data_IF_274718687474
#
_entry.id   IF_274718687474
#
_cell.length_a   1.000
_cell.length_b   1.000
_cell.length_c   1.000
_cell.angle_alpha   90.00
_cell.angle_beta   90.00
_cell.angle_gamma   90.00
#
_symmetry.space_group_name_H-M   'P 1'
#
loop_
_entity.id
_entity.type
_entity.pdbx_description
1 polymer ?
#
# COMPACT_ATOMS: atom_id res chain seq x y z
N UNK A 1 -9.21 -3.51 -44.91
CA UNK A 1 -8.97 -2.72 -43.73
C UNK A 1 -9.84 -3.70 -42.50
N UNK A 2 -8.93 -4.54 -41.64
CA UNK A 2 -9.63 -5.27 -41.13
C UNK A 2 -9.08 -4.45 -39.50
N UNK A 3 -10.03 -3.73 -39.04
CA UNK A 3 -9.82 -3.07 -37.43
C UNK A 3 -9.53 -4.24 -36.52
N UNK A 4 -8.17 -4.45 -36.20
CA UNK A 4 -8.47 -5.08 -34.90
C UNK A 4 -8.53 -4.46 -33.82
N UNK A 5 -10.12 -5.43 -33.09
CA UNK A 5 -10.48 -5.26 -32.08
C UNK A 5 -9.62 -5.70 -31.13
N UNK A 6 -8.74 -4.04 -30.44
CA UNK A 6 -7.89 -4.58 -29.37
C UNK A 6 -8.75 -5.16 -28.06
N UNK A 7 -8.21 -6.55 -28.17
CA UNK A 7 -8.91 -7.80 -27.02
C UNK A 7 -8.62 -6.91 -25.70
N UNK A 8 -9.38 -6.75 -24.67
CA UNK A 8 -9.68 -6.65 -23.55
C UNK A 8 -8.92 -8.09 -22.86
N UNK A 9 -8.46 -7.66 -22.13
CA UNK A 9 -7.71 -8.91 -21.25
C UNK A 9 -9.05 -9.75 -20.83
N UNK A 10 -9.01 -11.20 -20.71
CA UNK A 10 -9.98 -11.98 -20.08
C UNK A 10 -10.41 -11.80 -18.42
N UNK A 11 -9.34 -11.57 -18.07
CA UNK A 11 -9.16 -11.00 -16.37
C UNK A 11 -7.79 -10.04 -16.41
N UNK A 12 -8.19 -9.45 -15.21
CA UNK A 12 -6.75 -8.57 -14.18
C UNK A 12 -7.39 -8.69 -13.38
N UNK A 13 -5.88 -9.08 -12.32
CA UNK A 13 -5.56 -8.94 -11.24
C UNK A 13 -5.52 -7.42 -10.18
N UNK A 14 -6.02 -6.78 -9.30
CA UNK A 14 -6.02 -5.61 -9.02
C UNK A 14 -5.58 -6.09 -7.58
N UNK A 15 -4.59 -5.34 -7.28
CA UNK A 15 -3.83 -5.02 -6.39
C UNK A 15 -4.13 -3.91 -5.69
N UNK A 16 -4.99 -4.10 -4.76
CA UNK A 16 -5.57 -2.57 -3.76
C UNK A 16 -4.79 -2.61 -2.41
N UNK A 17 -3.74 -1.52 -1.96
CA UNK A 17 -2.97 -1.14 -1.12
C UNK A 17 -3.13 0.22 -0.58
N UNK A 18 -2.56 0.56 0.27
CA UNK A 18 -1.84 1.68 1.03
C UNK A 18 -0.39 1.59 1.28
N UNK A 19 0.07 3.19 1.07
CA UNK A 19 1.69 3.01 1.22
C UNK A 19 2.03 2.65 2.21
N UNK A 20 0.65 3.21 3.92
CA UNK A 20 1.12 3.19 4.99
C UNK A 20 0.12 2.34 5.69
N UNK A 21 -0.25 1.37 5.04
CA UNK A 21 -1.20 0.54 5.49
C UNK A 21 0.14 -0.79 6.25
N UNK A 22 -0.25 -0.38 7.31
CA UNK A 22 1.02 -2.04 8.03
C UNK A 22 0.55 -3.42 7.55
N UNK A 23 -0.63 -3.80 7.64
CA UNK A 23 -0.67 -5.05 6.93
C UNK A 23 -0.37 -5.56 5.19
N UNK A 24 -0.35 -4.36 4.40
CA UNK A 24 0.28 -4.20 3.46
C UNK A 24 2.22 -4.45 3.20
N UNK A 25 2.50 -3.82 4.11
CA UNK A 25 3.64 -3.49 4.89
C UNK A 25 3.54 -5.33 5.02
N UNK A 26 3.24 -5.69 5.65
CA UNK A 26 3.21 -7.28 6.35
C UNK A 26 3.15 -8.03 4.96
N UNK A 27 2.61 -8.17 4.48
CA UNK A 27 1.81 -8.87 3.16
C UNK A 27 3.00 -8.91 2.16
N UNK A 28 4.24 -7.60 2.09
CA UNK A 28 4.81 -7.47 0.91
C UNK A 28 5.69 -8.50 0.63
N UNK A 29 5.94 -9.71 1.24
CA UNK A 29 7.00 -10.93 1.27
C UNK A 29 5.97 -11.96 -0.09
N UNK A 30 5.28 -11.99 0.82
CA UNK A 30 3.91 -13.02 -0.06
C UNK A 30 3.03 -12.21 -1.23
N UNK A 31 3.39 -10.96 -1.24
CA UNK A 31 2.87 -10.29 -2.63
C UNK A 31 3.67 -10.25 -3.61
N UNK A 32 5.18 -10.39 -3.62
CA UNK A 32 6.27 -10.97 -4.30
C UNK A 32 6.20 -12.01 -4.76
N UNK A 33 6.06 -13.03 -3.64
CA UNK A 33 6.01 -14.54 -4.13
C UNK A 33 4.86 -14.71 -5.06
N UNK A 34 3.79 -14.33 -4.58
CA UNK A 34 2.41 -14.63 -5.58
C UNK A 34 2.59 -13.84 -7.19
N UNK A 35 3.26 -12.43 -7.17
CA UNK A 35 3.20 -11.79 -8.64
C UNK A 35 4.16 -12.68 -9.29
N UNK A 36 5.44 -13.51 -8.87
CA UNK A 36 6.12 -14.20 -9.41
C UNK A 36 5.48 -15.24 -10.14
N UNK A 37 4.35 -16.17 -9.66
CA UNK A 37 3.83 -17.51 -9.77
C UNK A 37 2.31 -17.07 -10.64
N UNK A 38 2.25 -15.61 -10.73
CA UNK A 38 1.13 -15.29 -11.84
C UNK A 38 1.38 -15.98 -13.04
N UNK A 39 0.13 -16.16 -13.92
CA UNK A 39 0.28 -16.78 -15.41
C UNK A 39 0.76 -15.66 -15.68
N UNK A 40 1.65 -16.31 -17.25
CA UNK A 40 2.41 -14.90 -18.12
C UNK A 40 1.55 -14.14 -18.82
N UNK A 41 1.05 -12.52 -18.84
CA UNK A 41 0.61 -12.20 -19.70
C UNK A 41 -0.82 -11.70 -18.95
N UNK A 42 -1.18 -12.48 -17.84
CA UNK A 42 -1.86 -11.78 -16.43
C UNK A 42 -2.15 -10.58 -16.36
N UNK A 43 -2.47 -9.12 -16.50
CA UNK A 43 -2.33 -8.21 -16.39
C UNK A 43 -2.75 -7.95 -14.66
N UNK A 44 -1.37 -6.69 -14.17
CA UNK A 44 -1.61 -6.69 -12.72
C UNK A 44 -1.64 -5.17 -12.71
N UNK A 45 -3.22 -4.88 -12.22
CA UNK A 45 -3.51 -3.50 -12.02
C UNK A 45 -3.00 -3.08 -10.43
N UNK A 46 -1.97 -1.83 -10.09
CA UNK A 46 -2.38 -1.79 -8.29
C UNK A 46 -3.00 -0.31 -8.81
N UNK A 47 -3.70 -0.72 -7.36
CA UNK A 47 -4.62 0.54 -7.10
C UNK A 47 -4.51 1.01 -6.07
N UNK A 48 -4.55 2.51 -4.80
CA UNK A 48 -4.45 2.96 -4.19
C UNK A 48 -5.88 2.84 -3.56
N UNK A 49 -6.02 2.52 -2.17
CA UNK A 49 -6.54 2.36 -1.05
C UNK A 49 -7.51 3.27 -0.55
N UNK A 50 -5.96 4.20 -0.15
CA UNK A 50 -6.67 5.74 0.39
C UNK A 50 -7.57 5.63 2.28
N UNK A 51 -6.57 5.14 2.85
CA UNK A 51 -6.71 4.47 4.19
C UNK A 51 -7.29 5.87 5.21
N UNK A 52 -6.58 6.61 5.07
CA UNK A 52 -6.74 8.00 6.07
C UNK A 52 -6.86 9.38 4.99
N UNK A 53 -7.82 10.44 4.94
CA UNK A 53 -7.84 11.50 4.45
C UNK A 53 -6.84 11.99 5.24
N UNK A 54 -6.32 13.54 4.41
CA UNK A 54 -5.49 14.59 4.80
C UNK A 54 -5.50 15.23 6.13
N UNK A 55 -4.83 15.36 6.85
CA UNK A 55 -4.86 15.73 8.35
C UNK A 55 -3.39 16.06 9.24
N UNK A 56 -3.66 17.40 9.32
CA UNK A 56 -2.55 17.88 9.94
C UNK A 56 -2.86 17.31 11.85
N UNK A 57 -3.83 17.18 12.34
CA UNK A 57 -4.54 16.79 13.75
C UNK A 57 -3.96 15.52 14.01
N UNK A 58 -2.81 15.62 15.21
CA UNK A 58 -2.16 14.61 15.80
C UNK A 58 -2.93 13.70 16.09
N UNK A 59 -2.73 12.57 16.19
CA UNK A 59 -3.28 11.57 16.62
C UNK A 59 -3.45 10.96 17.73
N UNK A 60 -4.32 11.02 18.14
CA UNK A 60 -5.02 10.38 19.20
C UNK A 60 -4.15 9.70 20.35
N UNK A 61 -4.13 9.49 21.18
CA UNK A 61 -3.09 8.28 22.37
C UNK A 61 -3.75 6.43 22.03
N UNK A 62 -4.97 6.49 21.93
CA UNK A 62 -5.57 5.09 21.67
C UNK A 62 -4.93 5.10 20.59
N UNK A 63 -5.42 5.55 19.04
CA UNK A 63 -5.45 5.25 18.14
C UNK A 63 -3.82 5.04 18.27
N UNK A 64 -2.72 6.09 18.94
CA UNK A 64 -1.67 5.33 19.08
C UNK A 64 -1.31 4.11 19.40
N UNK A 65 -2.10 3.66 19.99
CA UNK A 65 -1.75 2.45 21.15
C UNK A 65 -2.06 1.22 20.62
N UNK A 66 -3.27 1.09 19.76
CA UNK A 66 -3.72 0.78 18.98
C UNK A 66 -2.93 0.22 17.50
N UNK A 67 -2.46 1.26 17.08
CA UNK A 67 -1.40 0.66 15.73
C UNK A 67 0.17 0.34 16.22
N UNK A 68 0.68 0.72 17.62
CA UNK A 68 1.81 -0.19 17.97
C UNK A 68 1.71 -1.63 18.25
N UNK A 69 0.26 -1.95 18.92
CA UNK A 69 -0.01 -3.32 19.12
C UNK A 69 -0.63 -3.71 17.78
N UNK A 70 -1.26 -3.14 17.06
CA UNK A 70 -1.00 -3.69 15.46
C UNK A 70 -0.12 -3.86 14.43
N UNK A 71 1.47 -3.42 14.63
CA UNK A 71 2.58 -3.66 14.19
C UNK A 71 3.27 -4.94 14.84
N UNK A 72 3.33 -4.77 16.63
CA UNK A 72 3.83 -6.20 17.29
C UNK A 72 2.90 -7.49 16.77
N UNK A 73 1.70 -7.27 16.27
CA UNK A 73 0.81 -8.26 15.53
C UNK A 73 1.43 -8.99 14.30
N UNK A 74 1.69 -7.73 13.51
CA UNK A 74 2.36 -8.10 12.30
C UNK A 74 3.71 -8.73 12.49
N UNK A 75 4.81 -8.11 13.23
CA UNK A 75 5.85 -8.53 13.43
C UNK A 75 5.47 -10.22 13.45
N UNK A 76 4.79 -10.67 14.44
CA UNK A 76 4.83 -11.71 14.70
C UNK A 76 4.17 -12.98 14.06
N UNK A 77 3.09 -12.43 12.68
CA UNK A 77 2.58 -13.06 11.81
C UNK A 77 3.02 -13.36 10.56
N UNK A 78 3.57 -12.27 10.39
CA UNK A 78 4.23 -12.13 8.70
C UNK A 78 5.90 -11.81 8.71
N UNK A 79 6.66 -11.96 9.76
CA UNK A 79 8.26 -11.97 10.45
C UNK A 79 8.84 -11.00 9.23
N UNK A 80 8.26 -9.67 9.28
CA UNK A 80 8.69 -8.24 8.95
C UNK A 80 9.74 -7.55 10.07
N UNK A 81 10.30 -6.55 10.04
CA UNK A 81 10.32 -5.82 11.35
C UNK A 81 9.83 -4.96 11.23
N UNK A 82 9.35 -3.96 12.18
CA UNK A 82 9.46 -2.53 12.67
C UNK A 82 10.03 -1.81 13.11
N UNK A 83 10.51 -0.19 12.93
CA UNK A 83 11.14 0.44 13.90
C UNK A 83 10.13 1.38 15.00
N UNK A 84 10.10 0.61 16.09
CA UNK A 84 8.84 0.89 17.20
C UNK A 84 9.30 2.44 18.05
N UNK A 85 10.23 2.97 17.32
CA UNK A 85 11.04 4.30 17.91
C UNK A 85 10.37 5.83 17.43
N UNK A 86 9.36 5.04 16.01
CA UNK A 86 8.65 5.61 15.45
C UNK A 86 7.86 6.21 16.27
N UNK A 87 6.93 5.77 16.96
CA UNK A 87 5.65 5.71 18.27
C UNK A 87 6.25 6.61 19.20
N UNK A 88 7.73 7.16 19.01
CA UNK A 88 8.28 7.73 20.38
C UNK A 88 8.14 9.64 20.15
N UNK A 89 7.47 9.76 18.87
CA UNK A 89 7.27 11.27 18.25
C UNK A 89 6.70 12.15 19.06
N UNK A 90 6.86 13.23 19.57
CA UNK A 90 5.96 14.29 20.34
C UNK A 90 5.87 15.72 19.20
N UNK A 91 4.98 15.85 18.69
CA UNK A 91 3.21 15.73 19.03
C UNK A 91 3.27 14.14 18.23
N UNK A 92 2.67 13.19 18.79
CA UNK A 92 2.22 11.79 17.74
C UNK A 92 1.80 12.14 16.32
N UNK A 93 2.26 11.51 15.23
CA UNK A 93 2.01 11.80 14.15
C UNK A 93 0.70 11.64 13.68
N UNK A 94 -0.02 12.29 12.72
CA UNK A 94 -1.14 12.64 12.31
C UNK A 94 -1.74 11.19 11.42
N UNK A 95 -2.92 11.24 11.50
CA UNK A 95 -3.34 9.95 10.72
C UNK A 95 -3.60 10.23 9.14
N UNK A 96 -2.79 10.20 8.25
CA UNK A 96 -3.07 10.39 7.24
C UNK A 96 -3.04 10.09 6.20
N UNK A 97 -2.97 9.43 4.66
CA UNK A 97 -2.22 8.38 4.00
C UNK A 97 -2.65 8.59 2.65
N UNK A 98 -3.55 9.67 2.24
CA UNK A 98 -3.43 10.14 0.59
C UNK A 98 -2.71 10.67 0.13
N UNK A 99 -1.69 11.50 1.05
CA UNK A 99 -0.27 12.63 0.71
C UNK A 99 0.22 11.33 0.46
N UNK A 100 0.51 10.06 1.28
CA UNK A 100 1.65 9.02 0.71
C UNK A 100 1.24 8.56 -1.09
N UNK A 101 0.02 8.14 -1.22
CA UNK A 101 -0.89 7.61 -2.35
C UNK A 101 -0.36 8.97 -3.22
N UNK A 102 -0.90 10.23 -3.26
CA UNK A 102 -0.45 11.03 -4.05
C UNK A 102 1.28 11.18 -4.68
N UNK A 103 1.57 10.85 -3.35
CA UNK A 103 3.50 10.66 -3.67
C UNK A 103 3.79 9.40 -4.47
N UNK A 104 3.16 8.30 -4.31
CA UNK A 104 3.47 7.38 -5.25
C UNK A 104 2.78 7.45 -6.78
N UNK A 105 1.68 7.97 -6.77
CA UNK A 105 0.83 8.14 -8.24
C UNK A 105 1.95 9.20 -8.77
N UNK A 106 2.21 10.49 -8.18
CA UNK A 106 3.13 11.23 -8.64
C UNK A 106 4.46 10.51 -9.04
N UNK A 107 4.75 9.70 -8.27
CA UNK A 107 6.32 8.77 -8.99
C UNK A 107 6.16 8.08 -10.08
N UNK A 108 5.14 7.47 -10.28
CA UNK A 108 4.96 6.78 -11.27
C UNK A 108 4.32 7.36 -12.38
N UNK A 109 3.89 8.55 -12.41
CA UNK A 109 3.66 9.29 -13.70
C UNK A 109 5.39 9.67 -14.14
N UNK A 110 5.94 10.27 -13.08
CA UNK A 110 7.59 11.16 -13.52
C UNK A 110 8.32 9.53 -14.09
N UNK A 111 7.91 8.39 -13.96
CA UNK A 111 8.88 7.30 -14.47
C UNK A 111 8.10 6.74 -16.01
N UNK A 112 6.88 7.52 -16.22
CA UNK A 112 6.32 7.33 -17.36
C UNK A 112 5.26 5.66 -16.84
N UNK A 113 5.13 5.28 -15.83
CA UNK A 113 4.20 4.38 -15.74
C UNK A 113 2.49 4.72 -15.72
N UNK A 114 2.70 5.69 -15.57
CA UNK A 114 1.05 6.08 -15.22
C UNK A 114 0.75 6.85 -15.94
N UNK A 115 -0.19 6.22 -17.07
CA UNK A 115 -1.39 6.54 -18.10
C UNK A 115 -2.35 5.28 -17.80
#
# INVERSE_FOLDING_TARGET
>A
MTITETESPESVLIYVYDPMCSWCYGFRPTWKALKSQLPEGLPVVSLLGGLADDSDVSMPEDMVKYLRRTWSQIESTCGVPFNHAYWDQTPPPPRTTFISCRAVIAAERLAGRGE
#
